data_IF_535235113770
#
_entry.id   IF_535235113770
#
_cell.length_a   1.000
_cell.length_b   1.000
_cell.length_c   1.000
_cell.angle_alpha   90.00
_cell.angle_beta   90.00
_cell.angle_gamma   90.00
#
_symmetry.space_group_name_H-M   'P 1'
#
loop_
_entity.id
_entity.type
_entity.pdbx_description
1 polymer ?
#
# COMPACT_ATOMS: atom_id res chain seq x y z
N UNK A 1 13.02 27.94 -11.94
CA UNK A 1 12.20 26.88 -11.41
C UNK A 1 12.47 25.78 -11.84
N UNK A 2 12.73 24.89 -10.67
CA UNK A 2 13.33 23.64 -11.31
C UNK A 2 12.22 22.69 -12.70
N UNK A 3 13.12 21.94 -13.23
CA UNK A 3 12.60 21.47 -14.61
C UNK A 3 11.67 20.44 -14.55
N UNK A 4 11.88 20.23 -13.15
CA UNK A 4 11.06 18.63 -12.65
C UNK A 4 11.30 18.46 -10.78
N UNK A 5 10.86 17.61 -10.26
CA UNK A 5 10.69 16.87 -8.59
C UNK A 5 10.75 16.19 -8.34
N UNK A 6 11.81 15.38 -8.36
CA UNK A 6 12.17 13.75 -7.92
C UNK A 6 12.38 13.39 -6.21
N UNK A 7 11.37 12.74 -5.64
CA UNK A 7 11.49 12.24 -4.17
C UNK A 7 12.43 11.27 -4.13
N UNK A 8 13.44 10.82 -3.30
CA UNK A 8 13.85 9.89 -2.83
C UNK A 8 13.11 8.68 -2.89
N UNK A 9 13.18 7.49 -3.43
CA UNK A 9 12.90 6.08 -3.01
C UNK A 9 13.94 4.99 -3.29
N UNK A 10 13.72 4.40 -2.51
CA UNK A 10 14.38 2.81 -2.86
C UNK A 10 12.99 1.62 -3.59
N UNK A 11 13.32 1.35 -4.26
CA UNK A 11 12.33 0.48 -5.33
C UNK A 11 13.06 -0.87 -4.75
N UNK A 12 13.84 -1.29 -4.03
CA UNK A 12 13.93 -2.35 -3.36
C UNK A 12 13.90 -2.44 -1.78
N UNK A 13 12.32 -2.18 -1.43
CA UNK A 13 11.99 -2.30 0.08
C UNK A 13 12.09 -3.14 0.32
N UNK A 14 12.78 -3.33 2.29
CA UNK A 14 12.61 -4.83 2.63
C UNK A 14 11.07 -5.39 2.43
N UNK A 15 10.27 -5.12 2.20
CA UNK A 15 9.09 -5.76 1.97
C UNK A 15 7.93 -5.42 0.86
N UNK A 16 7.69 -6.24 -0.14
CA UNK A 16 7.43 -5.79 -1.27
C UNK A 16 5.64 -7.05 -1.48
N UNK A 17 5.29 -7.73 -0.62
CA UNK A 17 4.32 -8.46 -1.04
C UNK A 17 3.36 -7.65 -0.66
N UNK A 18 2.72 -6.43 -0.16
CA UNK A 18 1.65 -5.78 -0.15
C UNK A 18 2.13 -4.57 -0.36
N UNK A 19 1.10 -3.71 -0.76
CA UNK A 19 1.58 -2.23 -1.30
C UNK A 19 1.42 -1.20 -0.22
N UNK A 20 0.25 -1.51 0.58
CA UNK A 20 0.69 -1.17 2.30
C UNK A 20 1.68 -1.17 2.95
N UNK A 21 2.68 -1.92 2.67
CA UNK A 21 4.17 -2.32 3.34
C UNK A 21 4.72 -1.38 2.23
N UNK A 22 4.53 -2.22 1.09
CA UNK A 22 5.86 -2.01 0.12
C UNK A 22 6.40 -0.20 0.16
N UNK A 23 5.04 0.72 -0.43
CA UNK A 23 5.34 2.13 -0.60
C UNK A 23 5.76 3.03 0.70
N UNK A 24 4.85 2.69 2.10
CA UNK A 24 5.94 3.55 3.28
C UNK A 24 7.30 2.76 3.30
N UNK A 25 7.72 1.38 3.39
CA UNK A 25 9.03 0.94 2.93
C UNK A 25 9.81 1.31 2.15
N UNK A 26 9.73 1.83 0.41
CA UNK A 26 9.74 2.48 -0.08
C UNK A 26 10.03 3.78 0.06
N UNK A 27 9.88 4.66 0.87
CA UNK A 27 9.74 6.23 1.23
C UNK A 27 10.70 5.86 2.41
N UNK A 28 10.63 5.19 3.22
CA UNK A 28 11.93 4.76 4.54
C UNK A 28 13.17 4.64 4.76
N UNK A 29 12.98 3.50 3.85
CA UNK A 29 14.67 2.72 3.24
C UNK A 29 14.91 3.24 2.36
N UNK A 30 14.95 4.93 1.98
CA UNK A 30 16.11 5.67 1.43
C UNK A 30 16.99 6.29 2.35
N UNK A 31 16.89 6.38 3.70
CA UNK A 31 17.40 6.51 4.41
C UNK A 31 17.75 5.00 5.74
N UNK A 32 18.56 5.04 6.24
CA UNK A 32 18.74 4.30 7.26
C UNK A 32 18.08 3.83 8.49
N UNK A 33 17.49 5.41 8.89
CA UNK A 33 17.51 6.42 10.67
C UNK A 33 15.93 4.81 10.48
N UNK A 34 14.98 4.58 9.33
CA UNK A 34 13.92 3.80 10.11
C UNK A 34 14.18 2.83 10.42
N UNK A 35 15.43 2.07 10.65
CA UNK A 35 15.54 0.96 10.96
C UNK A 35 15.64 0.07 12.25
N UNK A 36 15.67 1.25 13.63
CA UNK A 36 15.47 0.88 14.64
C UNK A 36 13.63 0.25 15.10
N UNK A 37 12.91 0.85 14.08
CA UNK A 37 11.33 1.26 14.28
C UNK A 37 11.46 -0.12 13.49
N UNK A 38 11.73 -0.60 12.07
CA UNK A 38 11.66 -1.83 11.34
C UNK A 38 11.53 -3.10 12.18
N UNK A 39 13.17 -2.97 12.90
CA UNK A 39 12.96 -4.34 13.57
C UNK A 39 12.42 -4.68 14.75
N UNK A 40 11.47 -3.52 15.20
CA UNK A 40 10.57 -3.94 16.32
C UNK A 40 9.41 -3.89 15.80
N UNK A 41 8.99 -3.66 14.37
CA UNK A 41 7.18 -3.47 13.96
C UNK A 41 7.52 -5.08 13.02
N UNK A 42 7.98 -5.48 13.00
CA UNK A 42 7.85 -6.75 11.24
C UNK A 42 8.33 -7.91 11.99
N UNK A 43 7.74 -9.00 12.96
CA UNK A 43 7.85 -9.98 13.33
C UNK A 43 6.34 -10.66 13.86
N UNK A 44 5.59 -10.21 14.40
CA UNK A 44 4.46 -11.14 14.50
C UNK A 44 3.74 -11.26 12.58
N UNK A 45 3.31 -12.68 12.68
CA UNK A 45 2.48 -12.74 11.41
C UNK A 45 1.42 -13.22 11.67
N UNK A 46 0.67 -12.84 10.58
CA UNK A 46 -0.96 -13.49 10.18
C UNK A 46 -1.72 -14.13 9.36
N UNK A 47 -2.50 -14.70 9.78
CA UNK A 47 -3.36 -15.19 8.52
C UNK A 47 -4.70 -15.06 8.24
N UNK A 48 -5.28 -13.69 7.68
CA UNK A 48 -5.89 -13.05 7.36
C UNK A 48 -7.45 -13.49 7.43
N UNK A 49 -8.70 -13.61 8.27
CA UNK A 49 -9.93 -14.36 7.93
C UNK A 49 -10.51 -14.01 6.13
N UNK A 50 -10.02 -12.39 5.99
CA UNK A 50 -11.20 -11.77 5.20
C UNK A 50 -10.88 -12.53 3.36
N UNK A 51 -9.91 -13.01 3.17
CA UNK A 51 -9.74 -13.74 2.06
C UNK A 51 -10.30 -15.29 1.76
N UNK A 52 -10.52 -15.29 2.47
CA UNK A 52 -10.50 -17.10 2.67
C UNK A 52 -9.22 -17.98 2.29
N UNK A 53 -9.59 -19.13 2.11
CA UNK A 53 -8.89 -20.06 2.00
C UNK A 53 -9.22 -20.68 0.33
N UNK A 54 -8.85 -20.53 -0.49
CA UNK A 54 -7.20 -20.65 -0.61
C UNK A 54 -6.36 -19.20 -0.98
N UNK A 55 -7.54 -17.83 -1.27
CA UNK A 55 -6.70 -16.71 -1.33
C UNK A 55 -5.93 -16.11 -0.46
N UNK A 56 -6.22 -16.25 1.04
CA UNK A 56 -5.59 -15.90 2.28
C UNK A 56 -4.07 -15.67 2.08
N UNK A 57 -3.58 -14.63 1.89
CA UNK A 57 -1.92 -14.18 2.02
C UNK A 57 -1.61 -14.28 3.50
N UNK A 58 -0.60 -14.20 3.61
CA UNK A 58 0.51 -14.18 4.49
C UNK A 58 0.72 -12.88 4.98
N UNK A 59 0.56 -12.46 6.63
CA UNK A 59 0.76 -10.99 6.07
C UNK A 59 1.50 -10.41 7.21
N UNK A 60 1.99 -9.11 7.62
CA UNK A 60 2.65 -8.96 9.24
C UNK A 60 1.95 -7.94 9.83
N UNK A 61 1.38 -8.23 10.92
CA UNK A 61 1.12 -7.56 12.37
C UNK A 61 1.43 -6.28 12.33
N UNK A 62 1.52 -5.21 11.93
CA UNK A 62 1.56 -3.80 12.35
C UNK A 62 0.28 -2.90 12.14
N UNK A 63 0.43 -1.94 13.46
CA UNK A 63 -0.72 -1.07 13.53
C UNK A 63 -1.43 -0.77 12.27
N UNK A 64 -2.38 -1.09 11.49
CA UNK A 64 -3.11 -0.16 10.91
C UNK A 64 -3.02 1.48 11.19
N UNK A 65 -2.62 2.41 10.71
CA UNK A 65 -2.79 3.61 10.35
C UNK A 65 -1.62 4.17 10.00
N UNK A 66 -2.08 4.87 8.77
CA UNK A 66 -0.69 6.03 8.22
C UNK A 66 -0.36 6.98 9.56
N UNK A 67 -1.09 7.25 10.77
CA UNK A 67 0.00 8.32 11.51
C UNK A 67 0.46 7.82 12.55
N UNK A 68 1.21 6.45 12.18
CA UNK A 68 1.93 5.47 13.24
C UNK A 68 3.55 5.30 12.89
N UNK A 69 3.68 5.60 11.24
CA UNK A 69 4.61 5.25 10.86
C UNK A 69 5.69 6.54 10.82
N UNK A 70 6.92 6.02 11.80
CA UNK A 70 8.01 7.13 12.43
C UNK A 70 8.57 7.47 10.82
N UNK A 71 8.83 8.88 10.89
CA UNK A 71 9.76 9.40 10.17
C UNK A 71 8.65 9.96 8.91
N UNK A 72 7.43 9.67 8.65
CA UNK A 72 6.82 10.11 8.02
C UNK A 72 5.46 10.91 8.62
N UNK A 73 5.84 12.23 8.18
CA UNK A 73 4.09 12.76 8.13
C UNK A 73 3.54 12.24 7.03
N UNK A 74 1.93 12.08 7.57
CA UNK A 74 0.79 11.30 6.63
C UNK A 74 -0.44 12.25 6.62
N UNK A 75 -0.93 12.77 5.42
CA UNK A 75 -1.95 13.34 5.62
C UNK A 75 -3.51 12.25 4.33
N UNK A 76 -4.61 11.98 4.76
CA UNK A 76 -5.23 11.17 4.35
C UNK A 76 -6.49 12.20 3.95
N UNK A 77 -6.68 11.94 2.71
CA UNK A 77 -8.38 13.50 2.03
C UNK A 77 -8.52 12.11 1.32
N UNK A 78 -10.21 12.67 1.04
CA UNK A 78 -11.03 12.38 0.02
C UNK A 78 -10.91 12.66 -1.20
N UNK A 79 -10.78 11.81 -2.17
CA UNK A 79 -10.30 12.41 -3.81
C UNK A 79 -11.85 13.04 -4.17
N UNK A 80 -12.74 13.53 -3.53
CA UNK A 80 -13.76 14.44 -4.02
C UNK A 80 -13.31 15.32 -3.96
N UNK A 81 -12.55 15.98 -3.12
CA UNK A 81 -11.77 17.46 -2.72
C UNK A 81 -10.93 17.85 -3.99
N UNK A 82 -10.42 17.17 -5.12
CA UNK A 82 -10.35 17.18 -6.39
C UNK A 82 -11.22 17.59 -7.76
N UNK A 83 -12.24 16.30 -7.37
CA UNK A 83 -13.77 16.18 -8.51
C UNK A 83 -14.13 17.60 -8.66
N UNK A 84 -14.49 18.22 -8.22
CA UNK A 84 -15.27 19.49 -7.79
C UNK A 84 -14.47 20.95 -8.83
N UNK A 85 -13.23 20.49 -9.32
CA UNK A 85 -12.36 21.48 -9.59
C UNK A 85 -12.09 21.58 -10.95
N UNK A 86 -12.32 20.66 -12.09
CA UNK A 86 -12.16 20.63 -13.74
C UNK A 86 -11.05 19.46 -13.85
N UNK A 87 -10.37 19.50 -15.02
CA UNK A 87 -9.70 18.86 -15.65
C UNK A 87 -8.10 19.27 -15.64
N UNK A 88 -6.81 18.95 -15.42
CA UNK A 88 -5.67 19.15 -14.85
C UNK A 88 -5.52 19.45 -13.34
N UNK A 89 -6.13 19.21 -12.58
CA UNK A 89 -6.45 19.68 -11.35
C UNK A 89 -5.83 18.32 -10.74
N UNK A 90 -5.69 17.29 -11.11
CA UNK A 90 -4.88 16.11 -10.92
C UNK A 90 -3.13 16.16 -10.52
N UNK A 91 -3.29 16.57 -12.01
CA UNK A 91 -1.37 17.00 -12.46
C UNK A 91 -0.78 18.02 -11.63
N UNK A 92 -1.72 19.27 -11.60
CA UNK A 92 -1.60 20.45 -10.31
C UNK A 92 -1.32 20.01 -9.40
N UNK A 93 -2.20 19.34 -8.64
CA UNK A 93 -2.52 18.67 -7.02
C UNK A 93 -1.00 18.03 -6.75
N UNK A 94 -1.03 17.01 -7.75
CA UNK A 94 0.59 16.19 -7.74
C UNK A 94 1.90 17.30 -8.02
N UNK A 95 1.86 18.29 -8.55
CA UNK A 95 3.09 18.68 -8.66
C UNK A 95 3.60 19.53 -7.89
N UNK A 96 2.54 20.40 -6.97
CA UNK A 96 2.49 21.37 -5.65
C UNK A 96 3.01 20.20 -4.35
N UNK A 97 2.12 18.64 -4.30
CA UNK A 97 2.64 17.95 -3.16
C UNK A 97 3.91 17.70 -3.63
N UNK A 98 4.53 17.19 -4.68
CA UNK A 98 6.06 16.70 -5.03
C UNK A 98 6.79 17.89 -4.80
N UNK A 99 6.64 19.25 -5.04
CA UNK A 99 7.75 20.32 -4.86
C UNK A 99 7.71 20.81 -3.01
N UNK A 100 6.77 20.11 -2.52
CA UNK A 100 6.65 20.12 -1.09
C UNK A 100 6.89 19.33 0.14
N UNK A 101 7.46 18.52 -1.02
CA UNK A 101 8.24 17.00 -0.54
C UNK A 101 6.87 15.70 0.13
N UNK A 102 5.63 16.07 -0.71
CA UNK A 102 4.71 15.00 -0.46
C UNK A 102 4.80 13.69 -1.51
N UNK A 103 4.81 12.87 -1.29
CA UNK A 103 4.58 11.48 -2.52
C UNK A 103 3.35 11.10 -1.91
N UNK A 104 2.53 10.66 -3.06
CA UNK A 104 0.90 10.81 -3.15
C UNK A 104 0.81 9.06 -3.52
N UNK A 105 -0.32 8.82 -2.66
CA UNK A 105 -0.68 7.24 -2.96
C UNK A 105 -1.92 7.83 -3.50
N UNK A 106 -2.85 7.41 -4.97
CA UNK A 106 -4.20 7.22 -5.17
C UNK A 106 -4.33 5.29 -5.87
N UNK A 107 -5.84 5.42 -5.23
CA UNK A 107 -6.04 4.58 -5.97
C UNK A 107 -6.79 4.85 -7.68
N UNK A 108 -6.04 3.88 -8.85
CA UNK A 108 -6.64 4.27 -10.19
C UNK A 108 -6.67 3.31 -11.35
N UNK A 109 -7.78 3.25 -12.19
CA UNK A 109 -7.65 1.93 -12.75
C UNK A 109 -6.48 1.75 -13.98
N UNK A 110 -5.83 0.66 -13.44
CA UNK A 110 -4.52 -0.31 -14.19
C UNK A 110 -4.76 -0.34 -15.70
N UNK A 111 -6.09 -0.44 -16.02
CA UNK A 111 -6.42 -0.59 -17.59
C UNK A 111 -5.70 0.59 -18.34
N UNK A 112 -5.69 1.57 -18.15
CA UNK A 112 -5.19 2.67 -18.00
C UNK A 112 -3.49 3.22 -18.12
N UNK A 113 -2.89 2.61 -17.29
CA UNK A 113 -1.63 2.78 -16.96
C UNK A 113 -0.50 1.88 -17.67
N UNK A 114 0.37 2.57 -18.39
CA UNK A 114 0.76 1.45 -19.22
C UNK A 114 1.97 0.84 -18.12
N UNK A 115 2.03 -0.26 -18.65
CA UNK A 115 3.33 -1.51 -18.69
C UNK A 115 2.83 -2.35 -17.08
N UNK A 116 1.32 -2.11 -16.78
CA UNK A 116 0.89 -2.87 -15.82
C UNK A 116 0.39 -3.79 -16.71
N UNK A 117 -0.39 -5.11 -15.59
CA UNK A 117 -0.91 -6.36 -15.81
C UNK A 117 -2.43 -6.15 -17.00
N UNK A 118 -2.78 -5.46 -16.43
CA UNK A 118 -4.30 -4.96 -16.96
C UNK A 118 -4.43 -3.59 -17.86
N UNK A 119 -3.43 -3.28 -18.29
CA UNK A 119 -3.39 -2.07 -18.86
C UNK A 119 -3.99 -2.66 -20.64
N UNK A 120 -5.23 -2.09 -20.90
CA UNK A 120 -5.52 -2.17 -21.89
C UNK A 120 -6.37 -3.60 -22.01
N UNK A 121 -6.44 -4.15 -20.93
CA UNK A 121 -7.07 -5.83 -20.59
C UNK A 121 -8.33 -5.83 -19.95
N UNK A 122 -8.03 -5.05 -19.09
CA UNK A 122 -9.48 -5.61 -17.80
C UNK A 122 -9.17 -4.18 -16.73
N UNK A 123 -10.53 -3.87 -16.17
CA UNK A 123 -10.65 -3.12 -15.16
C UNK A 123 -10.17 -3.42 -14.04
N UNK A 124 -9.13 -3.06 -13.77
CA UNK A 124 -8.39 -2.96 -11.91
C UNK A 124 -7.96 -2.10 -11.12
N UNK A 125 -8.59 -1.79 -9.90
CA UNK A 125 -8.35 -0.80 -9.55
C UNK A 125 -7.36 -0.95 -8.47
N UNK A 126 -6.23 -0.35 -8.30
CA UNK A 126 -5.10 -0.06 -7.79
C UNK A 126 -4.43 0.63 -6.96
N UNK A 127 -3.44 0.48 -6.34
CA UNK A 127 -2.79 1.88 -6.12
C UNK A 127 -1.64 2.22 -6.36
N UNK A 128 -1.28 3.00 -6.74
CA UNK A 128 0.35 3.85 -7.18
C UNK A 128 0.52 4.50 -6.36
N UNK A 129 2.06 4.59 -6.38
CA UNK A 129 2.53 5.57 -5.11
C UNK A 129 3.28 6.35 -6.92
N UNK A 130 2.98 8.15 -6.32
CA UNK A 130 3.75 9.09 -7.30
C UNK A 130 4.63 9.70 -6.46
N UNK A 131 5.75 9.88 -7.15
CA UNK A 131 7.07 10.08 -6.30
C UNK A 131 7.83 11.04 -6.95
N UNK A 132 7.37 10.97 -8.31
CA UNK A 132 8.54 12.66 -9.10
C UNK A 132 7.33 12.74 -10.25
N UNK A 133 8.07 14.72 -10.67
CA UNK A 133 7.33 15.12 -11.55
C UNK A 133 8.29 15.64 -12.69
N UNK A 134 7.85 15.13 -14.04
CA UNK A 134 9.20 15.76 -15.26
C UNK A 134 7.44 17.32 -16.02
N UNK A 135 8.06 18.02 -15.74
CA UNK A 135 6.93 19.27 -16.01
C UNK A 135 7.08 18.94 -18.07
N UNK A 136 8.55 19.20 -18.03
CA UNK A 136 8.76 19.05 -19.48
C UNK A 136 8.06 18.24 -20.22
N UNK A 137 7.78 17.16 -20.32
CA UNK A 137 7.59 16.25 -20.87
C UNK A 137 6.30 15.68 -20.53
N UNK A 138 5.26 16.42 -18.98
CA UNK A 138 4.12 16.34 -18.59
C UNK A 138 4.02 14.68 -18.23
N UNK A 139 5.24 14.66 -17.47
CA UNK A 139 4.86 12.92 -16.76
C UNK A 139 5.10 12.45 -15.62
N UNK A 140 4.83 11.99 -14.59
CA UNK A 140 4.93 11.36 -13.50
C UNK A 140 5.64 9.91 -13.45
N UNK A 141 6.42 10.15 -12.26
CA UNK A 141 7.21 8.90 -12.07
C UNK A 141 6.62 8.09 -11.01
N UNK A 142 6.32 7.64 -11.29
CA UNK A 142 5.35 6.05 -10.11
C UNK A 142 5.84 4.96 -10.27
N UNK A 143 5.78 4.26 -8.75
CA UNK A 143 6.30 2.93 -8.47
C UNK A 143 4.92 1.76 -7.98
N UNK A 144 4.98 0.81 -8.74
CA UNK A 144 3.81 -0.11 -8.53
C UNK A 144 4.29 -1.78 -9.12
N UNK A 145 3.64 -2.58 -9.26
CA UNK A 145 3.88 -4.00 -9.64
C UNK A 145 4.00 -3.71 -11.58
N UNK A 146 4.83 -4.29 -12.36
CA UNK A 146 4.70 -4.63 -13.55
C UNK A 146 4.26 -5.70 -14.21
N UNK A 147 3.04 -5.64 -15.44
CA UNK A 147 2.41 -7.18 -16.20
C UNK A 147 3.50 -8.41 -15.66
N UNK A 148 5.09 -8.10 -15.36
CA UNK A 148 5.63 -9.59 -15.02
C UNK A 148 6.10 -9.73 -13.92
N UNK A 149 5.09 -9.01 -12.72
CA UNK A 149 4.97 -9.13 -11.24
C UNK A 149 6.43 -8.54 -10.70
N UNK A 150 7.43 -7.42 -11.35
CA UNK A 150 8.27 -6.96 -10.73
C UNK A 150 7.91 -5.77 -10.08
N UNK A 151 8.38 -5.55 -9.00
CA UNK A 151 8.04 -3.79 -8.13
C UNK A 151 9.35 -2.95 -8.94
N UNK A 152 8.43 -2.05 -9.54
CA UNK A 152 9.62 -1.12 -10.13
C UNK A 152 9.20 0.24 -10.42
N UNK A 153 10.05 1.51 -10.58
CA UNK A 153 9.30 2.61 -10.78
C UNK A 153 9.08 2.02 -12.36
N UNK A 154 8.45 3.46 -12.93
CA UNK A 154 8.19 3.61 -14.64
C UNK A 154 7.30 4.94 -14.70
N UNK A 155 7.01 5.57 -15.73
CA UNK A 155 6.61 6.46 -16.00
C UNK A 155 4.93 6.22 -16.64
N UNK A 156 4.18 7.50 -16.40
CA UNK A 156 2.98 7.61 -16.48
C UNK A 156 2.96 9.23 -17.16
N UNK A 157 2.32 9.82 -18.28
CA UNK A 157 1.95 10.59 -18.56
C UNK A 157 0.73 11.57 -17.76
N UNK A 158 0.33 12.52 -17.50
CA UNK A 158 -0.14 13.26 -17.07
C UNK A 158 -1.64 12.86 -17.50
N UNK A 159 -2.23 12.92 -18.68
CA UNK A 159 -2.88 12.16 -19.12
C UNK A 159 -3.66 11.09 -18.92
N UNK A 160 -2.40 9.69 -19.34
CA UNK A 160 -2.94 8.16 -18.95
C UNK A 160 -3.01 8.38 -17.44
N UNK A 161 -2.71 9.25 -16.30
CA UNK A 161 -3.45 9.35 -15.07
C UNK A 161 -4.15 9.86 -14.83
N UNK A 162 -4.49 10.85 -15.25
CA UNK A 162 -5.89 11.61 -15.27
C UNK A 162 -7.16 10.48 -16.02
N UNK A 163 -6.90 9.76 -16.79
CA UNK A 163 -7.93 9.28 -17.44
C UNK A 163 -8.28 7.44 -16.49
N UNK A 164 -6.84 7.40 -15.96
CA UNK A 164 -6.84 6.22 -14.55
C UNK A 164 -7.62 6.45 -13.48
N UNK A 165 -7.83 7.77 -13.18
CA UNK A 165 -7.93 8.07 -11.88
C UNK A 165 -9.60 8.21 -12.04
N UNK A 166 -9.93 8.86 -13.38
CA UNK A 166 -11.46 9.32 -13.43
C UNK A 166 -11.80 8.35 -14.42
N UNK A 167 -11.65 7.58 -14.39
CA UNK A 167 -12.74 6.32 -15.22
C UNK A 167 -13.84 5.88 -14.36
N UNK A 168 -14.55 5.79 -14.99
CA UNK A 168 -15.98 5.52 -15.10
C UNK A 168 -16.39 4.44 -13.99
N UNK A 169 -15.56 3.48 -14.09
CA UNK A 169 -15.87 1.97 -13.30
C UNK A 169 -14.98 2.43 -11.84
N UNK A 170 -14.06 3.18 -11.70
CA UNK A 170 -13.70 3.63 -10.32
C UNK A 170 -14.65 4.10 -9.80
N UNK A 171 -15.25 5.27 -10.44
CA UNK A 171 -16.56 5.81 -10.19
C UNK A 171 -17.34 5.10 -9.36
N UNK A 172 -18.02 4.55 -10.10
CA UNK A 172 -19.34 3.35 -9.91
C UNK A 172 -18.88 2.04 -8.42
N UNK A 173 -17.44 2.35 -8.50
CA UNK A 173 -17.08 1.40 -7.45
C UNK A 173 -16.98 1.92 -5.95
N UNK A 174 -16.71 3.23 -6.34
CA UNK A 174 -16.70 4.46 -5.09
C UNK A 174 -17.93 4.52 -4.34
N UNK A 175 -19.00 5.09 -5.80
CA UNK A 175 -20.82 5.09 -5.60
C UNK A 175 -21.20 4.16 -4.62
N UNK A 176 -20.67 2.86 -4.87
CA UNK A 176 -21.34 1.19 -4.68
C UNK A 176 -20.84 1.32 -3.24
N UNK A 177 -19.80 1.54 -2.81
CA UNK A 177 -19.02 1.02 -1.57
C UNK A 177 -19.92 2.46 -0.66
N UNK A 178 -19.90 3.83 -1.19
CA UNK A 178 -20.63 4.34 -0.13
C UNK A 178 -21.91 4.34 -0.01
N UNK A 179 -23.03 4.33 -0.99
CA UNK A 179 -24.02 3.16 -0.51
C UNK A 179 -24.55 2.15 -0.17
N UNK A 180 -22.86 1.45 0.27
CA UNK A 180 -23.27 0.19 1.93
C UNK A 180 -23.35 -0.84 0.75
N UNK A 181 -23.65 -0.97 -0.58
CA UNK A 181 -24.15 -2.07 -1.51
C UNK A 181 -22.99 -2.53 -1.76
N UNK A 182 -21.26 -2.63 -1.65
CA UNK A 182 -20.12 -3.17 -1.72
C UNK A 182 -19.52 -3.26 -0.35
N UNK A 183 -19.03 -4.17 -0.06
CA UNK A 183 -18.02 -4.33 1.09
C UNK A 183 -16.42 -3.87 0.47
N UNK A 184 -15.19 -3.42 1.36
CA UNK A 184 -13.84 -3.33 0.63
C UNK A 184 -12.98 -3.88 0.81
N UNK A 185 -12.83 -4.95 0.42
CA UNK A 185 -11.82 -6.03 0.56
C UNK A 185 -10.29 -4.87 0.45
N UNK A 186 -10.45 -3.82 -0.38
CA UNK A 186 -9.96 -3.24 -0.74
C UNK A 186 -9.20 -1.60 -0.38
N UNK A 187 -9.29 -1.41 1.17
CA UNK A 187 -9.22 -0.11 1.36
C UNK A 187 -10.60 0.90 1.17
N UNK A 188 -10.35 2.13 1.15
CA UNK A 188 -11.06 3.20 0.91
C UNK A 188 -10.53 3.54 -0.34
N UNK A 189 -11.27 3.09 -2.04
CA UNK A 189 -10.90 3.77 -2.97
C UNK A 189 -10.88 5.22 -3.40
N UNK A 190 -12.12 5.39 -2.11
CA UNK A 190 -12.20 7.54 -2.75
C UNK A 190 -11.07 7.66 -1.92
N UNK A 191 -9.58 7.08 -1.30
CA UNK A 191 -8.70 7.74 -0.48
C UNK A 191 -7.27 8.48 -1.32
N UNK A 192 -7.18 9.47 -1.24
CA UNK A 192 -5.49 9.45 -1.33
C UNK A 192 -4.63 9.93 -0.11
N UNK A 193 -4.11 9.33 0.02
CA UNK A 193 -2.71 9.30 0.90
C UNK A 193 -1.51 10.08 0.20
N UNK A 194 -1.36 11.18 1.05
CA UNK A 194 -0.34 11.88 1.07
C UNK A 194 0.88 11.22 2.26
N UNK A 195 2.33 11.06 1.88
CA UNK A 195 3.44 10.58 2.68
C UNK A 195 4.35 11.86 2.63
N UNK A 196 5.33 12.06 3.76
CA UNK A 196 6.72 12.77 3.90
C UNK A 196 7.62 12.44 4.83
N UNK A 197 8.82 11.98 4.17
CA UNK A 197 9.32 11.68 5.06
C UNK A 197 9.67 13.40 5.54
N UNK A 198 9.93 13.06 7.20
CA UNK A 198 10.71 14.56 8.04
C UNK A 198 11.75 13.45 9.03
N UNK A 199 13.07 14.47 8.44
CA UNK A 199 14.46 14.00 9.12
C UNK A 199 14.38 14.80 10.39
N UNK A 200 13.25 15.34 10.75
CA UNK A 200 13.58 16.13 12.09
C UNK A 200 13.06 14.93 13.03
N UNK A 201 12.10 13.79 12.79
CA UNK A 201 11.72 13.17 13.65
C UNK A 201 12.65 12.19 13.94
N UNK A 202 12.45 11.11 14.81
CA UNK A 202 13.40 9.89 15.08
C UNK A 202 12.33 8.35 15.63
N UNK A 203 13.18 7.72 15.53
CA UNK A 203 12.63 6.59 15.79
C UNK A 203 13.91 5.96 16.61
N UNK A 204 13.53 4.76 17.74
CA UNK A 204 14.34 4.05 18.95
C UNK A 204 13.84 2.41 18.73
N UNK A 205 15.00 1.40 18.58
CA UNK A 205 14.67 0.30 19.09
C UNK A 205 13.94 -0.28 20.44
N UNK A 206 12.74 -0.58 20.10
CA UNK A 206 12.15 -1.19 21.30
C UNK A 206 12.34 -2.44 21.32
N UNK A 207 13.23 -3.03 22.59
CA UNK A 207 13.52 -4.31 22.63
C UNK A 207 12.37 -5.31 23.53
N UNK A 208 11.33 -4.37 24.53
CA UNK A 208 10.61 -4.86 25.27
C UNK A 208 9.26 -5.16 23.77
N UNK A 209 9.16 -4.40 22.97
CA UNK A 209 7.82 -4.63 21.59
C UNK A 209 8.62 -5.98 20.97
N UNK A 210 9.60 -6.01 20.92
CA UNK A 210 10.23 -7.14 20.47
C UNK A 210 10.55 -8.30 21.01
N UNK A 211 10.54 -8.30 22.38
CA UNK A 211 10.11 -9.52 23.04
C UNK A 211 8.27 -10.34 23.33
N UNK A 212 8.11 -9.01 23.49
CA UNK A 212 6.19 -9.26 23.48
C UNK A 212 5.91 -9.81 21.76
N UNK A 213 6.38 -9.13 21.06
CA UNK A 213 6.07 -9.97 19.63
C UNK A 213 6.24 -11.15 19.31
N UNK A 214 8.03 -11.27 19.81
CA UNK A 214 8.53 -13.09 19.51
C UNK A 214 7.44 -14.11 20.73
N UNK A 215 7.32 -13.44 21.91
CA UNK A 215 5.97 -14.50 23.13
C UNK A 215 4.87 -14.84 22.33
N UNK A 216 4.58 -13.47 21.29
CA UNK A 216 2.99 -13.61 20.99
C UNK A 216 3.25 -14.57 19.36
N UNK A 217 4.33 -14.49 18.95
CA UNK A 217 4.54 -15.62 18.26
C UNK A 217 4.63 -16.75 17.96
N UNK A 218 5.67 -16.84 19.03
CA UNK A 218 5.59 -18.51 19.71
C UNK A 218 4.50 -19.35 20.00
N UNK A 219 3.89 -18.61 20.78
CA UNK A 219 2.73 -19.21 21.43
C UNK A 219 1.63 -18.66 20.91
N UNK A 220 1.38 -18.72 19.61
CA UNK A 220 0.19 -18.04 18.59
C UNK A 220 -0.76 -17.37 19.65
N UNK A 221 -0.11 -16.31 19.68
CA UNK A 221 -1.55 -15.32 20.69
C UNK A 221 -1.50 -14.58 19.55
N UNK A 222 -2.65 -13.43 19.97
CA UNK A 222 -2.87 -12.64 19.19
C UNK A 222 -2.74 -11.11 19.18
N UNK A 223 -1.52 -10.75 18.76
CA UNK A 223 -0.81 -9.22 18.69
C UNK A 223 -1.58 -8.43 18.95
N UNK A 224 -2.56 -8.26 17.97
CA UNK A 224 -4.09 -7.17 17.75
C UNK A 224 -5.24 -7.08 19.18
N UNK A 225 -5.21 -8.08 20.13
CA UNK A 225 -5.75 -8.05 21.17
C UNK A 225 -5.18 -6.96 22.43
N UNK A 226 -3.62 -6.55 21.99
CA UNK A 226 -3.72 -5.40 23.03
C UNK A 226 -3.83 -4.27 22.59
N UNK A 227 -4.32 -3.82 21.37
CA UNK A 227 -5.06 -2.69 20.61
C UNK A 227 -6.62 -2.95 20.37
N UNK A 228 -7.40 -3.80 20.84
CA UNK A 228 -8.50 -3.61 20.70
C UNK A 228 -9.57 -2.43 20.83
N UNK A 229 -8.72 -1.19 21.47
CA UNK A 229 -9.49 0.12 21.16
C UNK A 229 -9.84 0.55 20.21
N UNK A 230 -8.71 -0.02 19.14
CA UNK A 230 -8.90 -0.02 17.86
C UNK A 230 -9.79 -0.61 17.07
N UNK A 231 -10.23 -0.15 15.83
CA UNK A 231 -11.25 -1.13 14.72
C UNK A 231 -9.85 -2.07 13.93
N UNK A 232 -9.88 -3.13 14.48
CA UNK A 232 -8.62 -4.30 13.89
C UNK A 232 -9.44 -5.11 13.13
N UNK A 233 -10.81 -5.16 12.54
CA UNK A 233 -11.12 -6.46 11.98
C UNK A 233 -10.72 -6.50 10.64
N UNK A 234 -9.94 -5.78 9.98
CA UNK A 234 -8.97 -6.07 9.13
C UNK A 234 -7.98 -7.25 9.27
N UNK A 235 -7.34 -6.96 10.30
CA UNK A 235 -6.77 -8.02 11.17
C UNK A 235 -7.32 -8.80 12.43
N UNK A 236 -8.76 -9.68 11.65
CA UNK A 236 -9.32 -10.66 11.99
C UNK A 236 -8.50 -12.20 11.78
N UNK A 237 -8.14 -12.90 12.22
CA UNK A 237 -7.32 -13.86 12.29
C UNK A 237 -7.61 -15.11 11.81
N UNK A 238 -7.33 -15.94 10.78
CA UNK A 238 -7.62 -17.28 11.21
C UNK A 238 -6.53 -18.17 11.76
N UNK A 239 -5.24 -17.37 11.89
CA UNK A 239 -4.22 -18.05 12.33
C UNK A 239 -3.55 -16.96 12.71
N UNK A 240 -2.64 -16.55 13.57
CA UNK A 240 -1.46 -16.13 14.06
C UNK A 240 -0.04 -16.67 14.83
N UNK A 241 0.77 -15.89 14.81
CA UNK A 241 2.36 -16.46 15.12
C UNK A 241 2.31 -17.75 14.58
N UNK A 242 3.01 -18.97 14.92
CA UNK A 242 3.46 -20.68 14.78
C UNK A 242 2.31 -21.20 14.18
N UNK A 243 0.46 -20.65 14.58
CA UNK A 243 -0.06 -21.70 13.90
C UNK A 243 -0.06 -21.11 12.39
N UNK A 244 0.55 -20.23 11.82
CA UNK A 244 -0.01 -19.53 10.46
C UNK A 244 0.68 -21.03 9.76
N UNK A 245 1.67 -21.76 10.24
CA UNK A 245 2.50 -22.57 9.39
C UNK A 245 1.38 -24.20 9.02
N UNK A 246 0.18 -24.07 10.17
CA UNK A 246 -0.78 -25.21 9.99
C UNK A 246 -1.75 -24.91 8.44
N UNK A 247 -1.66 -23.62 8.51
CA UNK A 247 -2.63 -22.51 7.35
C UNK A 247 -1.47 -22.65 6.04
N UNK A 248 -0.34 -22.45 5.91
CA UNK A 248 0.75 -22.84 5.01
C UNK A 248 1.03 -24.03 4.18
N UNK A 249 0.80 -25.31 5.33
CA UNK A 249 0.96 -26.86 5.26
C UNK A 249 -0.63 -27.19 4.42
N UNK A 250 -1.45 -26.55 4.61
CA UNK A 250 -2.74 -26.80 3.91
C UNK A 250 -2.52 -26.60 2.27
N UNK A 251 -2.43 -24.68 2.51
CA UNK A 251 -2.23 -24.38 1.23
C UNK A 251 -1.40 -24.62 0.37
N UNK A 252 -0.07 -25.21 0.90
CA UNK A 252 0.56 -25.92 -0.10
C UNK A 252 0.43 -27.17 -1.04
N UNK A 253 -0.63 -28.44 0.16
CA UNK A 253 -1.00 -29.67 -0.10
C UNK A 253 -2.30 -29.21 -1.20
N UNK A 254 -3.20 -27.68 -0.75
CA UNK A 254 -3.97 -27.97 -2.09
C UNK A 254 -3.60 -27.51 -3.40
N UNK A 255 -2.57 -26.45 -3.31
CA UNK A 255 -1.94 -26.30 -4.46
C UNK A 255 -0.75 -27.46 -5.26
N UNK A 256 -0.71 -29.04 -4.66
CA UNK A 256 -0.23 -29.71 -5.02
C UNK A 256 -1.22 -30.34 -6.27
N UNK A 257 -2.60 -30.17 -5.59
CA UNK A 257 -3.39 -30.88 -5.77
C UNK A 257 -4.44 -29.88 -7.27
N UNK A 258 -4.31 -28.53 -6.97
CA UNK A 258 -4.70 -27.60 -8.03
C UNK A 258 -3.51 -26.56 -8.63
N UNK A 259 -3.08 -27.23 -9.32
CA UNK A 259 -1.56 -26.66 -10.34
C UNK A 259 -2.40 -25.25 -10.42
N UNK A 260 -2.98 -24.38 -10.84
CA UNK A 260 -3.80 -23.01 -11.35
C UNK A 260 -3.35 -22.10 -9.83
N UNK A 261 -3.03 -22.71 -9.00
CA UNK A 261 -3.15 -22.10 -7.77
C UNK A 261 -1.72 -22.39 -7.37
N UNK A 262 -1.00 -22.75 -7.86
CA UNK A 262 0.50 -22.81 -7.67
C UNK A 262 1.91 -21.47 -7.03
N UNK A 263 1.10 -20.69 -8.54
CA UNK A 263 1.83 -19.51 -8.74
C UNK A 263 1.56 -18.25 -7.78
N UNK A 264 0.34 -18.54 -7.17
CA UNK A 264 -0.33 -17.73 -6.12
C UNK A 264 -0.29 -17.29 -4.62
#
# INVERSE_FOLDING_TARGET
MSPGTRLPINANPPLIGKLRHAYPLSILSADDAYLPWFHSNFIQLFWPRARGFPHATLDFFYPPHYPSLPLLDTQLFDRRILDRRGEGVLGDFLVSCLADGWYAQLYVDEFHIPGRAAYRCAYMPHRLLVFGCDRDKASFDVLGFTADGRYTASQVTGSELEDAFESAELAADIEAIEAGERETALGDLAKISLARYDSSKSCSFDLQLVIDQLSDYLLSRNTADRFRMLDLSYYNQEATGMEIYNGIGRRLEYSLRHPEFADV
#
